data_IF_519503124988
#
_entry.id   IF_519503124988
#
_cell.length_a   1.000
_cell.length_b   1.000
_cell.length_c   1.000
_cell.angle_alpha   90.00
_cell.angle_beta   90.00
_cell.angle_gamma   90.00
#
_symmetry.space_group_name_H-M   'P 1'
#
loop_
_entity.id
_entity.type
_entity.pdbx_description
1 polymer ?
#
# COMPACT_ATOMS: atom_id res chain seq x y z
N UNK A 1 5.35 -2.77 -7.35
CA UNK A 1 5.89 -2.84 -5.73
C UNK A 1 6.14 -1.58 -5.24
N UNK A 2 6.86 -1.07 -6.28
CA UNK A 2 7.55 0.15 -5.84
C UNK A 2 6.55 1.59 -5.75
N UNK A 3 5.94 1.35 -6.60
CA UNK A 3 4.33 2.56 -6.78
C UNK A 3 3.73 2.19 -5.36
N UNK A 4 3.53 0.88 -5.19
CA UNK A 4 2.96 0.42 -3.78
C UNK A 4 3.13 1.03 -2.26
N UNK A 5 4.47 1.50 -2.19
CA UNK A 5 5.44 1.61 -1.03
C UNK A 5 4.88 3.28 -1.22
N UNK A 6 4.77 3.94 -2.36
CA UNK A 6 4.39 5.46 -2.54
C UNK A 6 3.44 5.31 -1.77
N UNK A 7 2.09 4.71 -2.67
CA UNK A 7 0.66 4.87 -2.39
C UNK A 7 0.48 4.93 -0.69
N UNK A 8 0.86 3.63 0.25
CA UNK A 8 0.97 3.84 1.55
C UNK A 8 1.18 4.60 2.41
N UNK A 9 2.48 5.75 2.08
CA UNK A 9 3.23 6.27 2.84
C UNK A 9 2.76 8.00 2.53
N UNK A 10 2.45 8.35 0.89
CA UNK A 10 2.23 9.94 0.28
C UNK A 10 1.63 10.51 1.53
N UNK A 11 0.21 9.78 1.84
CA UNK A 11 -0.22 10.67 2.66
C UNK A 11 -0.09 10.94 4.50
N UNK A 12 0.65 10.19 4.56
CA UNK A 12 1.62 10.77 5.91
C UNK A 12 2.55 12.41 5.88
N UNK A 13 3.20 12.05 4.52
CA UNK A 13 4.03 13.45 4.01
C UNK A 13 3.32 14.20 4.29
N UNK A 14 2.15 14.46 3.04
CA UNK A 14 0.81 16.14 3.06
C UNK A 14 -0.04 16.30 3.61
N UNK A 15 0.37 15.66 5.02
CA UNK A 15 -0.05 16.20 5.91
C UNK A 15 -1.07 17.79 6.13
N UNK A 16 -0.52 18.53 6.04
CA UNK A 16 -0.54 19.94 6.38
C UNK A 16 -1.31 20.28 4.96
N UNK A 17 -0.88 19.59 3.39
CA UNK A 17 -1.15 20.49 2.54
C UNK A 17 -2.66 20.29 2.75
N UNK A 18 -3.19 18.36 2.68
CA UNK A 18 -4.78 17.66 3.00
C UNK A 18 -5.51 18.74 3.81
N UNK A 19 -5.16 18.95 4.87
CA UNK A 19 -5.96 19.26 6.13
C UNK A 19 -6.16 21.02 6.02
N UNK A 20 -5.19 21.98 4.80
CA UNK A 20 -5.43 22.97 4.07
C UNK A 20 -6.21 22.84 3.02
N UNK A 21 -6.43 21.93 2.37
CA UNK A 21 -7.45 21.84 1.38
C UNK A 21 -8.49 21.30 2.16
N UNK A 22 -8.45 20.89 3.13
CA UNK A 22 -10.23 20.28 3.25
C UNK A 22 -10.26 21.14 4.45
N UNK A 23 -9.90 22.29 4.77
CA UNK A 23 -10.71 23.44 5.81
C UNK A 23 -10.29 23.14 7.34
N UNK A 24 -9.34 22.31 7.55
CA UNK A 24 -9.17 22.20 8.94
C UNK A 24 -9.12 23.73 9.63
N UNK A 25 -9.14 23.41 10.97
CA UNK A 25 -9.08 24.78 11.94
C UNK A 25 -7.65 24.83 12.61
N UNK A 26 -6.91 26.38 12.60
CA UNK A 26 -6.11 26.52 12.62
C UNK A 26 -5.87 26.21 14.43
N UNK A 27 -4.64 25.50 15.12
CA UNK A 27 -4.55 25.74 16.18
C UNK A 27 -4.27 26.67 17.27
N UNK A 28 -4.23 26.69 18.36
CA UNK A 28 -3.40 27.86 19.11
C UNK A 28 -2.11 28.43 18.94
N UNK A 29 -0.95 27.80 18.19
CA UNK A 29 -0.16 27.50 18.28
C UNK A 29 -0.03 28.08 16.79
N UNK A 30 -1.25 28.48 15.59
CA UNK A 30 -1.11 28.56 14.28
C UNK A 30 -0.77 27.86 13.30
N UNK A 31 -1.02 26.43 13.64
CA UNK A 31 -0.59 25.64 12.95
C UNK A 31 -2.12 24.75 12.57
N UNK A 32 -2.12 23.72 11.58
CA UNK A 32 -3.43 23.28 11.10
C UNK A 32 -3.41 22.09 12.01
N UNK A 33 -4.67 21.94 12.33
CA UNK A 33 -5.27 20.28 13.26
C UNK A 33 -5.32 19.20 12.03
N UNK A 34 -4.01 18.31 12.16
CA UNK A 34 -4.18 17.36 11.31
C UNK A 34 -4.74 16.22 11.10
N UNK A 35 -5.51 15.94 12.68
CA UNK A 35 -6.12 14.81 13.06
C UNK A 35 -7.30 14.34 12.18
N UNK A 36 -7.83 15.20 11.49
CA UNK A 36 -8.43 14.55 10.26
C UNK A 36 -7.51 13.99 8.62
N UNK A 37 -6.66 14.18 8.87
CA UNK A 37 -5.72 13.19 8.26
C UNK A 37 -5.41 12.21 8.30
N UNK A 38 -5.04 12.30 9.50
CA UNK A 38 -4.65 10.97 10.61
C UNK A 38 -5.87 10.06 10.27
N UNK A 39 -7.07 10.56 10.62
CA UNK A 39 -8.67 9.62 10.34
C UNK A 39 -8.33 9.05 8.73
N UNK A 40 -8.25 9.62 7.94
CA UNK A 40 -7.95 9.46 6.75
C UNK A 40 -7.01 8.37 6.04
N UNK A 41 -5.50 8.36 7.11
CA UNK A 41 -4.45 7.33 7.11
C UNK A 41 -4.91 6.11 7.52
N UNK A 42 -5.66 6.05 8.72
CA UNK A 42 -6.37 5.17 9.39
C UNK A 42 -7.69 4.30 8.42
N UNK A 43 -7.65 5.19 7.60
CA UNK A 43 -9.03 4.34 6.29
C UNK A 43 -8.21 3.55 5.37
N UNK A 44 -7.30 3.62 5.05
CA UNK A 44 -6.12 3.02 4.24
C UNK A 44 -6.07 1.87 5.04
N UNK A 45 -6.03 1.68 6.79
CA UNK A 45 -6.08 0.32 7.20
C UNK A 45 -6.81 -0.09 7.23
N UNK A 46 -7.82 0.55 7.34
CA UNK A 46 -9.69 -0.11 7.34
C UNK A 46 -10.13 -0.85 5.94
N UNK A 47 -9.59 -0.15 5.18
CA UNK A 47 -9.99 -0.58 3.63
C UNK A 47 -8.97 -1.91 3.04
N UNK A 48 -7.75 -1.93 3.84
CA UNK A 48 -7.09 -3.33 3.57
C UNK A 48 -7.52 -4.12 4.51
N UNK A 49 -7.82 -3.81 5.70
CA UNK A 49 -8.53 -5.28 6.73
C UNK A 49 -9.57 -6.10 6.04
N UNK A 50 -10.30 -5.01 5.34
CA UNK A 50 -11.87 -5.20 4.93
C UNK A 50 -11.85 -6.14 3.55
N UNK A 51 -10.91 -5.99 3.17
CA UNK A 51 -10.78 -6.60 1.47
C UNK A 51 -9.44 -7.93 1.71
N UNK A 52 -8.55 -7.84 2.53
CA UNK A 52 -7.69 -9.13 2.76
C UNK A 52 -8.65 -10.72 3.22
N UNK A 53 -9.85 -10.61 3.68
CA UNK A 53 -10.10 -12.17 3.68
C UNK A 53 -11.22 -12.44 2.14
N UNK A 54 -11.00 -11.69 1.64
CA UNK A 54 -11.64 -11.70 0.05
C UNK A 54 -10.57 -12.21 -0.77
N UNK A 55 -9.54 -11.28 -1.28
CA UNK A 55 -8.78 -10.77 -2.01
C UNK A 55 -7.75 -12.31 -2.30
N UNK A 56 -7.55 -12.84 -1.02
CA UNK A 56 -6.68 -13.97 -0.82
C UNK A 56 -7.80 -15.13 -1.71
N UNK A 57 -8.45 -15.24 -1.26
CA UNK A 57 -9.15 -16.63 -1.95
C UNK A 57 -9.69 -15.88 -3.96
N UNK A 58 -10.21 -15.22 -3.63
CA UNK A 58 -10.58 -14.15 -4.96
C UNK A 58 -9.10 -14.76 -5.93
N UNK A 59 -7.70 -14.31 -5.43
CA UNK A 59 -6.76 -14.35 -6.30
C UNK A 59 -6.39 -15.82 -6.42
N UNK A 60 -6.63 -16.56 -5.46
CA UNK A 60 -6.78 -18.23 -5.95
C UNK A 60 -7.13 -19.11 -6.73
N UNK A 61 -8.53 -18.30 -6.73
CA UNK A 61 -10.17 -19.09 -7.64
C UNK A 61 -9.89 -18.41 -8.87
N UNK A 62 -9.50 -17.49 -8.75
CA UNK A 62 -9.53 -16.50 -10.27
C UNK A 62 -8.22 -16.41 -11.09
N UNK A 63 -7.45 -16.55 -10.30
CA UNK A 63 -6.01 -16.13 -10.94
C UNK A 63 -5.37 -15.25 -10.46
N UNK A 64 -4.18 -14.92 -10.70
CA UNK A 64 -2.92 -13.78 -9.81
C UNK A 64 -3.46 -12.18 -10.80
N UNK A 65 -3.55 -12.69 -11.95
CA UNK A 65 -3.97 -11.95 -13.11
C UNK A 65 -4.59 -10.41 -12.44
N UNK A 66 -6.06 -11.38 -12.62
CA UNK A 66 -7.30 -10.39 -12.03
C UNK A 66 -7.01 -10.10 -11.00
N UNK A 67 -6.68 -10.53 -9.71
CA UNK A 67 -6.41 -9.53 -8.67
C UNK A 67 -5.60 -8.41 -8.64
N UNK A 68 -4.34 -8.55 -9.93
CA UNK A 68 -3.97 -7.32 -9.78
C UNK A 68 -3.99 -6.51 -10.63
N UNK A 69 -5.06 -6.43 -11.48
CA UNK A 69 -5.88 -5.64 -12.77
C UNK A 69 -6.53 -5.02 -11.09
N UNK A 70 -7.37 -5.38 -10.32
CA UNK A 70 -8.08 -4.92 -9.73
C UNK A 70 -7.63 -4.01 -8.90
N UNK A 71 -6.25 -4.70 -8.44
CA UNK A 71 -5.70 -3.78 -7.33
C UNK A 71 -5.07 -2.81 -8.41
N UNK A 72 -4.45 -2.72 -9.50
CA UNK A 72 -4.24 -1.39 -10.06
C UNK A 72 -5.71 -0.42 -10.28
N UNK A 73 -6.79 -0.40 -10.54
CA UNK A 73 -7.97 0.29 -10.96
C UNK A 73 -7.95 0.46 -9.82
N UNK A 74 -7.82 0.00 -8.67
CA UNK A 74 -8.47 0.64 -7.26
C UNK A 74 -7.51 1.57 -6.97
N UNK A 75 -5.87 1.43 -7.23
CA UNK A 75 -5.01 2.25 -6.98
C UNK A 75 -4.96 3.45 -7.89
N UNK A 76 -5.66 3.44 -9.20
CA UNK A 76 -5.81 4.62 -10.09
C UNK A 76 -6.65 5.15 -9.56
N UNK A 77 -7.74 4.40 -9.07
CA UNK A 77 -8.78 5.64 -8.59
C UNK A 77 -8.77 6.60 -7.07
N UNK A 78 -7.52 5.62 -6.54
CA UNK A 78 -7.05 6.36 -4.93
C UNK A 78 -6.23 7.24 -5.23
N UNK A 79 -5.07 7.31 -6.36
CA UNK A 79 -4.21 8.40 -6.74
C UNK A 79 -4.77 9.34 -6.93
N UNK A 80 -5.69 9.26 -8.34
CA UNK A 80 -6.19 10.67 -8.87
C UNK A 80 -7.70 11.04 -8.25
N UNK A 81 -8.24 10.52 -7.39
CA UNK A 81 -9.33 10.86 -6.50
C UNK A 81 -8.85 11.73 -5.55
N UNK A 82 -7.40 11.18 -4.62
CA UNK A 82 -6.72 11.64 -3.74
C UNK A 82 -6.32 13.09 -4.41
N UNK A 83 -5.47 13.30 -5.34
CA UNK A 83 -5.33 14.95 -6.12
C UNK A 83 -6.20 15.65 -6.02
N UNK A 84 -7.74 15.04 -6.49
CA UNK A 84 -8.78 16.12 -6.63
C UNK A 84 -9.45 16.08 -5.41
N UNK A 85 -9.11 15.00 -4.47
CA UNK A 85 -9.55 15.66 -3.02
C UNK A 85 -9.84 16.73 -2.47
N UNK A 86 -11.53 17.52 -2.00
CA UNK A 86 -11.74 18.57 -1.57
C UNK A 86 -12.72 18.69 -0.11
N UNK A 87 -12.74 17.53 0.26
CA UNK A 87 -13.45 17.35 1.75
C UNK A 87 -12.77 16.04 1.99
N UNK A 88 -12.90 16.10 3.25
CA UNK A 88 -11.96 14.75 4.32
C UNK A 88 -13.50 13.06 4.09
N UNK A 89 -14.57 13.63 3.61
CA UNK A 89 -15.17 12.08 3.32
C UNK A 89 -14.69 11.61 1.99
N UNK A 90 -14.44 12.74 1.18
CA UNK A 90 -13.48 11.91 -0.49
C UNK A 90 -12.48 11.60 0.13
N UNK A 91 -11.43 12.23 0.86
CA UNK A 91 -10.30 11.51 1.21
C UNK A 91 -10.37 10.27 1.86
N UNK A 92 -11.35 10.15 2.74
CA UNK A 92 -11.67 8.94 3.50
C UNK A 92 -11.81 7.79 2.68
N UNK A 93 -13.41 7.97 1.38
CA UNK A 93 -13.40 7.29 0.67
C UNK A 93 -12.62 6.55 -0.08
N UNK A 94 -11.86 7.52 -0.97
CA UNK A 94 -10.38 6.95 -1.39
C UNK A 94 -9.52 6.16 -0.81
N UNK A 95 -9.12 6.84 0.43
CA UNK A 95 -8.15 6.57 1.38
C UNK A 95 -8.95 4.64 1.39
N UNK A 96 -10.17 4.74 1.55
CA UNK A 96 -10.58 3.14 2.00
C UNK A 96 -10.65 2.42 0.44
N UNK A 97 -10.38 2.57 -0.47
CA UNK A 97 -10.00 2.09 -2.00
C UNK A 97 -8.82 1.83 -1.89
N UNK A 98 -7.88 2.94 -1.57
CA UNK A 98 -6.32 2.79 -1.37
C UNK A 98 -5.56 1.36 -1.03
N UNK A 99 -6.58 1.29 0.72
CA UNK A 99 -6.42 0.25 1.04
C UNK A 99 -6.97 -0.95 0.66
N UNK A 100 -8.11 -1.39 -0.02
CA UNK A 100 -8.39 -2.26 -0.84
C UNK A 100 -7.72 -2.21 -2.02
N UNK A 101 -6.84 -1.19 -2.72
CA UNK A 101 -5.84 -1.86 -3.94
C UNK A 101 -4.83 -2.47 -3.13
N UNK A 102 -4.00 -2.25 -1.84
CA UNK A 102 -2.97 -2.78 -1.08
C UNK A 102 -3.57 -4.32 -1.14
N UNK A 103 -4.42 -4.44 -0.18
CA UNK A 103 -4.39 -5.94 -0.17
C UNK A 103 -4.83 -7.12 -1.64
N UNK A 104 -5.30 -6.31 -2.95
CA UNK A 104 -5.10 -7.10 -3.87
C UNK A 104 -3.80 -6.66 -4.62
N UNK A 105 -2.92 -6.45 -4.20
CA UNK A 105 -2.15 -6.25 -4.85
C UNK A 105 -0.98 -7.27 -4.14
N UNK A 106 -0.99 -7.00 -3.01
CA UNK A 106 -0.26 -7.84 -1.98
C UNK A 106 -0.24 -9.36 -2.43
N UNK A 107 -1.72 -9.57 -2.53
CA UNK A 107 -2.33 -11.15 -2.88
C UNK A 107 -1.83 -11.66 -4.35
N UNK A 108 -1.71 -10.49 -5.13
CA UNK A 108 -0.99 -10.85 -6.56
C UNK A 108 0.55 -11.10 -6.59
N UNK A 109 1.05 -9.77 -6.48
CA UNK A 109 2.88 -9.86 -6.71
C UNK A 109 3.49 -10.57 -5.64
N UNK A 110 3.07 -10.51 -4.79
CA UNK A 110 4.16 -11.41 -3.33
C UNK A 110 3.89 -12.83 -3.68
N UNK A 111 2.60 -13.56 -3.76
CA UNK A 111 2.58 -14.80 -4.61
C UNK A 111 3.16 -15.06 -6.34
N UNK A 112 3.24 -14.64 -6.46
CA UNK A 112 3.51 -14.33 -8.25
C UNK A 112 5.09 -14.52 -8.37
N UNK A 113 5.90 -13.89 -7.61
CA UNK A 113 7.38 -13.70 -7.29
C UNK A 113 8.12 -14.82 -6.95
N UNK A 114 7.10 -15.74 -5.69
CA UNK A 114 7.95 -16.94 -5.20
C UNK A 114 6.87 -18.07 -6.43
N UNK A 115 6.35 -17.61 -6.67
CA UNK A 115 5.79 -18.60 -7.67
C UNK A 115 6.63 -18.89 -9.14
N UNK A 116 7.24 -17.40 -9.56
CA UNK A 116 8.48 -17.66 -10.15
C UNK A 116 9.93 -17.97 -9.95
N UNK A 117 9.86 -17.63 -8.57
CA UNK A 117 11.50 -18.02 -8.14
C UNK A 117 11.02 -19.71 -7.12
N UNK A 118 11.00 -20.60 -7.84
CA UNK A 118 11.03 -21.83 -7.34
C UNK A 118 11.74 -22.21 -6.13
N UNK A 119 13.26 -21.95 -6.63
CA UNK A 119 14.01 -22.13 -5.67
C UNK A 119 14.83 -21.81 -4.49
N UNK A 120 14.01 -20.28 -4.30
CA UNK A 120 14.45 -19.40 -3.53
C UNK A 120 13.46 -18.41 -3.33
N UNK A 121 12.23 -18.93 -2.42
CA UNK A 121 10.62 -18.07 -2.79
C UNK A 121 10.55 -17.53 -1.63
N UNK A 122 11.64 -17.21 -0.51
CA UNK A 122 12.18 -16.52 0.40
C UNK A 122 12.98 -15.32 0.26
N UNK A 123 13.75 -15.30 -0.78
CA UNK A 123 14.29 -14.03 -1.83
C UNK A 123 13.27 -13.50 -2.57
N UNK A 124 12.43 -14.16 -2.94
CA UNK A 124 11.59 -13.17 -3.75
C UNK A 124 10.93 -12.25 -3.10
N UNK A 125 10.27 -12.96 -2.10
CA UNK A 125 9.31 -12.06 -1.13
C UNK A 125 10.16 -10.95 -0.43
N UNK A 126 11.59 -11.24 -0.19
CA UNK A 126 12.41 -10.25 0.14
C UNK A 126 12.33 -8.98 -1.07
N UNK A 127 12.89 -9.41 -2.13
CA UNK A 127 13.13 -7.97 -3.23
C UNK A 127 11.68 -7.57 -3.24
N UNK A 128 10.56 -8.23 -3.35
CA UNK A 128 8.68 -7.46 -2.66
C UNK A 128 9.43 -6.38 -1.63
N UNK A 129 9.58 -7.09 -0.69
CA UNK A 129 9.52 -5.81 0.64
C UNK A 129 10.62 -4.92 0.11
N UNK A 130 11.98 -4.88 -0.22
CA UNK A 130 12.71 -4.07 -0.16
C UNK A 130 12.07 -2.81 -1.17
N UNK A 131 11.45 -3.49 -2.66
CA UNK A 131 10.85 -2.51 -3.33
C UNK A 131 9.91 -1.83 -2.66
N UNK A 132 9.36 -1.98 -1.91
CA UNK A 132 8.77 -0.85 -0.72
C UNK A 132 9.09 0.09 0.19
N UNK A 133 9.88 -0.39 0.70
CA UNK A 133 11.36 0.05 1.59
C UNK A 133 11.94 0.90 1.11
N UNK A 134 12.33 0.80 -0.30
CA UNK A 134 13.32 1.43 -1.47
C UNK A 134 12.30 2.87 -2.07
N UNK A 135 11.07 2.13 -1.95
CA UNK A 135 9.83 3.46 -2.65
C UNK A 135 9.97 4.66 -1.31
N UNK A 136 9.42 4.25 0.16
CA UNK A 136 9.26 4.77 0.88
C UNK A 136 10.53 5.68 1.16
N UNK A 137 11.62 4.84 1.14
CA UNK A 137 13.18 5.68 1.53
C UNK A 137 12.88 6.96 0.71
N UNK A 138 12.87 7.04 -0.65
CA UNK A 138 13.47 7.67 -1.81
C UNK A 138 11.59 8.81 -1.70
N UNK A 139 10.83 8.30 -0.98
CA UNK A 139 9.30 9.34 -1.34
C UNK A 139 9.67 10.81 -0.52
N UNK A 140 10.71 10.89 0.65
CA UNK A 140 11.15 12.70 1.07
C UNK A 140 11.78 12.89 -0.37
N UNK A 141 12.62 12.40 -1.14
CA UNK A 141 13.26 13.34 -1.81
C UNK A 141 12.67 13.88 -3.19
N UNK A 142 11.81 12.83 -3.23
CA UNK A 142 10.63 13.12 -4.75
C UNK A 142 10.07 14.13 -4.12
N UNK A 143 9.43 14.41 -3.12
CA UNK A 143 9.20 15.38 -2.73
C UNK A 143 9.40 16.61 -2.52
N UNK A 144 10.78 16.45 -1.95
CA UNK A 144 11.96 17.83 -2.46
C UNK A 144 12.12 18.38 -3.62
N UNK A 145 12.19 17.61 -4.36
CA UNK A 145 12.29 17.86 -6.09
C UNK A 145 10.88 18.81 -6.43
N UNK A 146 9.99 18.03 -6.36
CA UNK A 146 8.49 18.76 -6.58
C UNK A 146 8.33 20.15 -5.81
N UNK A 147 8.63 19.64 -4.23
CA UNK A 147 8.75 21.07 -3.92
C UNK A 147 10.14 22.56 -4.58
N UNK A 148 10.66 21.66 -4.69
CA UNK A 148 12.05 22.80 -4.91
C UNK A 148 11.49 23.24 -6.89
N UNK A 149 10.83 22.75 -7.19
CA UNK A 149 10.35 22.84 -8.65
C UNK A 149 8.78 24.13 -8.32
N UNK A 150 8.84 24.05 -7.03
CA UNK A 150 6.99 24.88 -6.82
C UNK A 150 6.22 24.46 -7.77
N UNK A 151 6.00 22.85 -7.95
CA UNK A 151 5.33 22.29 -8.39
C UNK A 151 4.41 21.69 -7.20
N UNK A 152 2.41 21.70 -7.53
CA UNK A 152 1.45 21.61 -6.29
C UNK A 152 1.94 19.99 -5.70
N UNK A 153 1.44 19.70 -4.80
CA UNK A 153 1.36 18.21 -4.08
C UNK A 153 0.74 17.41 -4.55
N UNK A 154 -0.30 17.59 -5.10
CA UNK A 154 -0.75 16.83 -6.38
C UNK A 154 -0.52 16.55 -7.36
N UNK A 155 0.71 16.94 -7.93
CA UNK A 155 1.84 16.36 -8.67
C UNK A 155 2.15 14.59 -8.80
N UNK A 156 2.91 14.79 -7.56
CA UNK A 156 3.12 13.10 -7.18
C UNK A 156 2.39 12.65 -6.98
N UNK A 157 0.54 12.38 -6.61
CA UNK A 157 -0.40 11.32 -7.06
C UNK A 157 -0.50 11.21 -8.28
N UNK A 158 -0.52 12.06 -9.12
CA UNK A 158 -0.85 12.13 -10.90
C UNK A 158 -0.04 11.07 -11.35
N UNK A 159 1.40 11.82 -10.81
CA UNK A 159 2.19 10.97 -11.71
C UNK A 159 2.47 9.60 -11.26
N UNK A 160 2.28 8.99 -9.83
CA UNK A 160 1.89 8.08 -9.63
C UNK A 160 0.86 6.93 -9.81
N UNK A 161 -0.08 7.85 -10.26
CA UNK A 161 -1.25 7.50 -11.02
C UNK A 161 -1.43 6.90 -12.34
N UNK A 162 -0.14 7.64 -12.94
CA UNK A 162 0.23 7.58 -14.34
C UNK A 162 1.21 6.08 -14.14
N UNK A 163 2.08 5.81 -13.45
CA UNK A 163 3.13 5.14 -13.61
C UNK A 163 2.20 3.68 -12.91
N UNK A 164 1.29 3.92 -12.03
CA UNK A 164 0.14 2.70 -12.00
C UNK A 164 -0.41 2.05 -12.93
N UNK A 165 -0.96 3.21 -14.03
CA UNK A 165 -1.72 2.69 -15.04
C UNK A 165 -0.62 1.79 -16.24
N UNK A 166 0.66 2.30 -15.49
CA UNK A 166 1.85 1.34 -16.65
C UNK A 166 2.16 0.31 -16.26
N UNK A 167 2.48 0.55 -14.74
CA UNK A 167 2.11 -1.47 -14.07
C UNK A 167 0.86 -2.64 -14.67
N UNK A 168 -0.31 -1.65 -14.84
CA UNK A 168 -1.44 -2.15 -15.30
C UNK A 168 -1.32 -3.18 -16.77
N UNK A 169 -1.22 -1.84 -17.69
CA UNK A 169 -0.69 -2.58 -18.39
C UNK A 169 0.18 -3.49 -18.74
N UNK A 170 1.43 -3.48 -18.04
CA UNK A 170 2.04 -4.42 -18.08
C UNK A 170 1.82 -5.91 -17.56
N UNK A 171 1.14 -5.33 -16.19
CA UNK A 171 -0.14 -7.07 -16.11
C UNK A 171 -1.08 -7.36 -17.01
N UNK A 172 -1.42 -6.41 -18.27
CA UNK A 172 -2.53 -7.02 -18.94
C UNK A 172 -1.24 -7.87 -19.83
N UNK A 173 -0.19 -7.28 -20.19
CA UNK A 173 0.68 -7.36 -21.65
C UNK A 173 1.54 -8.88 -21.29
N UNK A 174 1.58 -8.73 -19.85
CA UNK A 174 3.12 -10.57 -19.37
C UNK A 174 2.32 -11.45 -18.83
N UNK A 175 2.85 -12.73 -19.15
CA UNK A 175 1.97 -13.95 -18.78
C UNK A 175 2.27 -14.68 -17.51
N UNK A 176 1.17 -14.37 -16.71
CA UNK A 176 1.59 -14.75 -15.45
C UNK A 176 1.71 -16.62 -15.20
N UNK A 177 2.71 -17.35 -13.93
CA UNK A 177 2.41 -18.72 -13.89
C UNK A 177 1.05 -19.21 -14.22
N UNK A 178 1.02 -20.47 -14.98
CA UNK A 178 0.21 -21.01 -15.09
C UNK A 178 -0.50 -21.60 -13.61
N UNK A 179 -1.61 -21.92 -13.56
CA UNK A 179 -2.63 -22.06 -12.49
C UNK A 179 -2.21 -23.09 -11.92
N UNK A 180 -2.20 -24.43 -12.61
CA UNK A 180 -2.04 -25.45 -12.17
C UNK A 180 -0.68 -25.73 -11.33
N UNK A 181 0.34 -25.59 -10.86
CA UNK A 181 1.61 -25.27 -10.55
C UNK A 181 1.19 -24.85 -8.70
N UNK A 182 0.32 -23.78 -9.19
CA UNK A 182 0.01 -23.10 -7.62
C UNK A 182 -0.90 -24.14 -7.00
N UNK A 183 -1.40 -24.87 -8.14
CA UNK A 183 -2.53 -25.89 -7.42
C UNK A 183 -2.19 -26.94 -6.47
N UNK A 184 -1.09 -27.72 -7.23
CA UNK A 184 -0.48 -28.59 -6.73
C UNK A 184 0.48 -28.04 -5.72
N UNK A 185 0.81 -27.17 -5.54
CA UNK A 185 2.17 -26.72 -4.47
C UNK A 185 1.18 -26.50 -3.26
N UNK A 186 -0.44 -26.19 -3.26
CA UNK A 186 -1.18 -26.04 -1.98
C UNK A 186 -1.85 -27.35 -2.05
N UNK A 187 -1.77 -28.16 -2.76
CA UNK A 187 -2.46 -29.54 -2.39
C UNK A 187 -1.49 -30.72 -1.69
N UNK A 188 0.30 -30.16 -2.22
CA UNK A 188 0.87 -30.76 -1.18
C UNK A 188 1.20 -30.15 0.15
N UNK A 189 1.12 -28.98 0.42
CA UNK A 189 1.23 -28.28 1.91
C UNK A 189 -0.42 -28.66 2.86
N UNK A 190 -1.45 -29.14 1.64
CA UNK A 190 -2.35 -29.14 2.77
C UNK A 190 -2.79 -30.72 3.13
N UNK A 191 -1.85 -31.96 2.67
CA UNK A 191 -1.43 -32.86 2.91
C UNK A 191 -0.27 -33.19 4.82
N UNK A 192 0.17 -31.97 4.83
CA UNK A 192 0.74 -31.74 5.95
C UNK A 192 -0.25 -30.69 6.91
N UNK A 193 -0.80 -31.40 7.31
CA UNK A 193 -1.85 -31.30 8.25
C UNK A 193 -1.54 -30.10 9.65
N UNK A 194 -1.47 -28.80 9.20
CA UNK A 194 -0.16 -27.82 9.90
C UNK A 194 -1.57 -27.33 11.67
N UNK A 195 -1.19 -28.23 12.18
CA UNK A 195 -1.29 -27.40 13.74
C UNK A 195 -0.57 -26.25 14.01
N UNK A 196 -1.44 -24.98 14.27
CA UNK A 196 -0.74 -23.97 14.70
C UNK A 196 0.56 -23.55 15.60
N UNK A 197 1.31 -23.82 15.05
CA UNK A 197 2.71 -23.86 16.69
C UNK A 197 2.68 -22.91 17.09
N UNK A 198 2.71 -22.89 18.68
CA UNK A 198 3.25 -21.74 19.53
C UNK A 198 3.92 -20.48 18.53
N UNK A 199 5.36 -21.83 17.88
CA UNK A 199 6.10 -20.93 17.26
C UNK A 199 5.68 -19.68 16.36
N UNK A 200 4.29 -20.46 15.10
CA UNK A 200 3.97 -19.29 14.67
C UNK A 200 2.51 -18.63 15.07
N UNK A 201 2.54 -18.40 15.59
CA UNK A 201 1.75 -17.52 16.79
C UNK A 201 2.58 -16.49 17.31
N UNK A 202 3.93 -16.82 18.09
CA UNK A 202 4.37 -16.22 18.21
C UNK A 202 5.35 -15.18 16.70
N UNK A 203 5.61 -15.82 15.81
CA UNK A 203 5.47 -14.78 14.54
C UNK A 203 4.88 -14.29 14.03
N UNK A 204 3.65 -14.37 14.41
CA UNK A 204 2.44 -13.61 13.68
C UNK A 204 2.67 -12.30 14.81
N UNK A 205 2.52 -12.30 16.07
CA UNK A 205 2.66 -11.04 16.70
C UNK A 205 3.53 -10.62 16.78
N UNK A 206 4.71 -11.01 16.75
CA UNK A 206 6.39 -10.05 16.56
C UNK A 206 5.96 -9.99 15.16
N UNK A 207 5.39 -9.93 13.88
CA UNK A 207 5.08 -9.45 12.51
C UNK A 207 4.20 -8.53 13.05
N UNK A 208 3.25 -8.57 13.45
CA UNK A 208 2.38 -7.44 13.75
C UNK A 208 3.18 -6.58 14.89
N UNK A 209 3.35 -6.69 15.71
CA UNK A 209 3.93 -5.45 16.64
C UNK A 209 5.06 -4.57 15.89
N UNK A 210 6.09 -5.61 14.87
CA UNK A 210 7.04 -5.21 14.54
C UNK A 210 5.98 -3.93 13.25
N UNK A 211 5.45 -4.27 12.44
CA UNK A 211 4.83 -3.16 11.65
C UNK A 211 4.40 -2.47 11.89
N UNK A 212 3.59 -2.57 13.60
CA UNK A 212 2.48 -1.67 13.53
C UNK A 212 3.25 -0.05 13.89
N UNK A 213 4.58 -0.70 15.01
CA UNK A 213 5.54 0.30 15.02
C UNK A 213 6.52 0.89 13.83
N UNK A 214 6.78 0.39 13.27
CA UNK A 214 6.91 1.09 11.66
C UNK A 214 6.14 1.51 11.00
N UNK A 215 4.70 1.59 11.09
CA UNK A 215 3.82 2.55 10.43
C UNK A 215 3.56 3.95 11.22
N UNK A 216 3.13 3.53 12.59
CA UNK A 216 3.23 4.53 13.48
C UNK A 216 4.70 5.51 13.14
N UNK A 217 5.96 4.98 13.15
CA UNK A 217 7.04 5.83 12.76
C UNK A 217 7.14 6.38 11.48
N UNK A 218 6.86 6.30 10.65
CA UNK A 218 6.30 6.72 9.04
C UNK A 218 5.71 7.83 8.67
N UNK A 219 4.35 7.58 9.94
CA UNK A 219 3.64 8.68 9.76
C UNK A 219 3.48 9.65 10.94
N UNK A 220 4.11 9.36 11.64
CA UNK A 220 4.54 10.15 12.82
C UNK A 220 5.88 10.88 12.58
N UNK A 221 6.99 10.77 12.13
CA UNK A 221 8.26 10.94 12.55
C UNK A 221 8.58 12.54 11.99
N UNK A 222 7.55 12.83 11.41
CA UNK A 222 7.30 14.55 11.16
C UNK A 222 6.94 15.24 11.99
N UNK A 223 6.14 14.82 12.64
CA UNK A 223 5.41 15.62 13.68
C UNK A 223 6.35 15.26 15.20
N UNK A 224 7.42 14.79 15.34
CA UNK A 224 8.22 14.05 16.33
C UNK A 224 9.80 15.45 15.63
N UNK A 225 10.18 15.70 14.70
CA UNK A 225 11.07 16.24 13.94
C UNK A 225 11.02 17.40 14.05
N UNK A 226 9.65 18.44 14.35
CA UNK A 226 9.34 19.60 14.79
C UNK A 226 8.89 20.01 15.92
N UNK A 227 8.88 19.12 17.02
CA UNK A 227 8.61 18.88 18.43
C UNK A 227 10.24 19.32 18.99
N UNK A 228 11.35 19.18 18.62
CA UNK A 228 12.64 19.37 18.53
C UNK A 228 13.40 20.79 17.98
#
# INVERSE_FOLDING_TARGET
>A
YFIHGIGASILGQYKPEFAAAWGAKPLADGTLDVSMVVSVIAALGLGRLISLPFSGPLSDKYGRKLSGIIGVLCYVAYFFGMANSTSMAMGYAFAVIGGIANSFLDTCVSPTCMEIYVNNPSVANLFTKFSICLSQFLLPFLIGIVASANMPYKTIFIVAGIAILIDGILILILPFPAREKAVQAKADKKKSGHKISPAAIAAILIGFTSSSTFMLWLNCNQELARSY
#
